data_IF_690162445392
#
_entry.id   IF_690162445392
#
_cell.length_a   1.000
_cell.length_b   1.000
_cell.length_c   1.000
_cell.angle_alpha   90.00
_cell.angle_beta   90.00
_cell.angle_gamma   90.00
#
_symmetry.space_group_name_H-M   'P 1'
#
loop_
_entity.id
_entity.type
_entity.pdbx_description
1 polymer ?
#
# COMPACT_ATOMS: atom_id res chain seq x y z
N UNK A 1 30.37 14.06 -87.16
CA UNK A 1 30.78 14.79 -86.02
C UNK A 1 30.14 14.50 -85.00
N UNK A 2 29.50 13.05 -84.62
CA UNK A 2 29.64 12.30 -83.64
C UNK A 2 30.49 11.31 -82.96
N UNK A 3 31.56 11.56 -82.66
CA UNK A 3 32.78 11.02 -82.39
C UNK A 3 33.47 11.30 -80.61
N UNK A 4 33.21 12.36 -80.86
CA UNK A 4 33.81 13.34 -79.71
C UNK A 4 33.16 13.39 -78.32
N UNK A 5 31.87 12.80 -77.90
CA UNK A 5 30.73 12.68 -76.58
C UNK A 5 31.14 11.56 -76.07
N UNK A 6 31.89 10.38 -76.32
CA UNK A 6 31.72 9.67 -75.46
C UNK A 6 32.88 8.94 -74.92
N UNK A 7 34.56 10.17 -74.75
CA UNK A 7 34.73 9.18 -74.72
C UNK A 7 35.73 10.33 -72.64
N UNK A 8 34.63 10.92 -72.77
CA UNK A 8 34.51 11.98 -71.71
C UNK A 8 33.23 11.75 -70.47
N UNK A 9 32.85 10.38 -70.51
CA UNK A 9 31.90 9.67 -69.92
C UNK A 9 32.48 8.70 -68.90
N UNK A 10 33.81 8.35 -69.86
CA UNK A 10 34.60 6.92 -69.13
C UNK A 10 35.57 7.54 -68.01
N UNK A 11 35.54 8.71 -68.02
CA UNK A 11 36.96 9.22 -67.11
C UNK A 11 36.52 9.58 -65.42
N UNK A 12 35.18 9.88 -65.29
CA UNK A 12 34.31 9.88 -64.28
C UNK A 12 34.12 9.31 -63.41
N UNK A 13 34.07 7.73 -64.25
CA UNK A 13 33.60 6.79 -63.27
C UNK A 13 35.01 5.61 -62.18
N UNK A 14 36.29 6.59 -62.48
CA UNK A 14 36.85 5.68 -62.17
C UNK A 14 37.35 6.34 -60.74
N UNK A 15 37.25 7.54 -60.32
CA UNK A 15 37.58 8.18 -59.08
C UNK A 15 36.54 8.56 -58.05
N UNK A 16 35.69 7.52 -58.10
CA UNK A 16 34.89 7.80 -56.91
C UNK A 16 34.72 6.38 -56.25
N UNK A 17 36.01 5.21 -56.25
CA UNK A 17 36.35 3.86 -55.47
C UNK A 17 37.26 4.39 -54.73
N UNK A 18 37.96 5.28 -54.19
CA UNK A 18 38.65 4.99 -52.99
C UNK A 18 38.48 6.19 -51.65
N UNK A 19 37.37 5.90 -50.97
CA UNK A 19 37.02 6.56 -49.86
C UNK A 19 37.02 5.05 -49.23
N UNK A 20 38.57 5.26 -47.91
CA UNK A 20 38.58 4.07 -47.04
C UNK A 20 37.21 4.21 -45.94
N UNK A 21 36.88 3.29 -45.92
CA UNK A 21 35.96 2.30 -44.70
C UNK A 21 37.39 3.09 -43.24
N UNK A 22 36.81 3.89 -42.76
CA UNK A 22 36.96 4.80 -41.44
C UNK A 22 36.21 5.69 -40.95
N UNK A 23 34.65 4.83 -40.61
CA UNK A 23 33.89 5.48 -39.92
C UNK A 23 33.07 4.30 -39.27
N UNK A 24 33.35 3.40 -38.50
CA UNK A 24 32.66 2.83 -37.50
C UNK A 24 32.88 1.65 -36.62
N UNK A 25 33.81 2.46 -36.43
CA UNK A 25 34.20 2.12 -34.67
C UNK A 25 34.25 3.26 -33.86
N UNK A 26 33.02 3.31 -34.08
CA UNK A 26 32.27 4.26 -32.77
C UNK A 26 30.68 4.42 -32.42
N UNK A 27 30.62 2.96 -31.42
CA UNK A 27 29.25 3.05 -30.75
C UNK A 27 28.64 1.77 -30.16
N UNK A 28 29.78 1.22 -30.14
CA UNK A 28 29.61 -0.04 -28.87
C UNK A 28 29.38 0.50 -27.64
N UNK A 29 28.77 1.80 -27.55
CA UNK A 29 28.24 2.13 -26.16
C UNK A 29 27.86 0.86 -25.65
N UNK A 30 28.59 0.46 -24.50
CA UNK A 30 28.19 -0.84 -23.86
C UNK A 30 26.78 -0.38 -23.43
N UNK A 31 25.84 -0.91 -24.21
CA UNK A 31 24.19 -1.43 -23.74
C UNK A 31 24.71 -2.02 -22.54
N UNK A 32 24.79 -1.21 -21.56
CA UNK A 32 24.61 -1.55 -19.99
C UNK A 32 23.21 -2.64 -20.12
N UNK A 33 23.23 -3.87 -20.34
CA UNK A 33 22.47 -4.99 -20.78
C UNK A 33 22.08 -4.90 -18.85
N UNK A 34 20.84 -3.91 -18.43
CA UNK A 34 20.60 -4.04 -17.16
C UNK A 34 20.34 -5.31 -16.49
N UNK A 35 20.96 -5.72 -15.53
CA UNK A 35 20.63 -7.57 -15.09
C UNK A 35 18.91 -7.42 -15.49
N UNK A 36 18.08 -8.58 -15.72
CA UNK A 36 16.72 -8.54 -15.65
C UNK A 36 16.17 -8.18 -14.06
N UNK A 37 15.15 -7.70 -14.26
CA UNK A 37 14.79 -7.92 -12.83
C UNK A 37 14.10 -8.86 -11.98
N UNK A 38 14.85 -9.07 -11.17
CA UNK A 38 14.43 -10.09 -10.12
C UNK A 38 12.99 -10.09 -9.46
N UNK A 39 11.62 -11.08 -9.94
CA UNK A 39 10.98 -10.61 -9.10
C UNK A 39 10.68 -11.29 -7.43
N UNK A 40 10.15 -11.83 -6.58
CA UNK A 40 10.05 -12.31 -5.71
C UNK A 40 8.46 -12.40 -5.66
N UNK A 41 7.77 -13.03 -5.59
CA UNK A 41 5.84 -13.61 -5.31
C UNK A 41 6.25 -14.11 -3.83
N UNK A 42 5.82 -13.31 -3.03
CA UNK A 42 5.41 -13.57 -1.25
C UNK A 42 3.92 -13.82 -1.61
N UNK A 43 3.03 -14.79 -1.25
CA UNK A 43 1.88 -15.27 -0.84
C UNK A 43 1.40 -14.91 0.82
N UNK A 44 0.07 -14.23 1.12
CA UNK A 44 -0.22 -14.37 2.52
C UNK A 44 -1.99 -14.48 2.52
N UNK A 45 -1.61 -15.66 2.83
CA UNK A 45 -3.46 -16.31 3.38
C UNK A 45 -4.27 -15.57 4.33
N UNK A 46 -5.12 -15.24 3.89
CA UNK A 46 -6.23 -14.56 5.21
C UNK A 46 -6.16 -14.92 6.48
N UNK A 47 -5.89 -16.06 6.58
CA UNK A 47 -5.68 -16.95 7.80
C UNK A 47 -4.56 -15.95 8.73
N UNK A 48 -3.73 -15.44 7.89
CA UNK A 48 -2.61 -14.63 8.78
C UNK A 48 -3.26 -13.35 9.20
N UNK A 49 -3.38 -12.48 8.22
CA UNK A 49 -4.26 -11.13 9.42
C UNK A 49 -4.64 -11.42 10.35
N UNK A 50 -6.12 -12.75 10.00
CA UNK A 50 -7.02 -13.11 11.44
C UNK A 50 -6.31 -13.69 12.27
N UNK A 51 -5.49 -14.41 12.38
CA UNK A 51 -4.85 -14.78 13.56
C UNK A 51 -3.92 -13.37 14.29
N UNK A 52 -3.42 -12.73 13.57
CA UNK A 52 -2.63 -11.77 13.84
C UNK A 52 -3.68 -10.78 14.91
N UNK A 53 -4.79 -10.21 14.42
CA UNK A 53 -6.05 -10.15 15.33
C UNK A 53 -6.73 -10.78 16.80
N UNK A 54 -6.62 -12.21 15.90
CA UNK A 54 -6.83 -12.95 17.54
C UNK A 54 -6.11 -12.57 18.60
N UNK A 55 -4.57 -12.73 17.99
CA UNK A 55 -3.50 -12.36 18.92
C UNK A 55 -3.78 -10.97 19.51
N UNK A 56 -3.95 -9.91 19.37
CA UNK A 56 -4.18 -8.75 19.42
C UNK A 56 -4.71 -8.77 20.55
N UNK A 57 -5.92 -9.25 20.14
CA UNK A 57 -7.38 -9.34 21.03
C UNK A 57 -6.80 -10.11 22.70
N UNK A 58 -6.27 -11.38 22.08
CA UNK A 58 -6.14 -12.10 22.90
C UNK A 58 -5.15 -11.63 24.27
N UNK A 59 -3.78 -10.92 23.92
CA UNK A 59 -3.06 -10.47 24.61
C UNK A 59 -2.88 -9.08 24.54
N UNK A 60 -3.27 -8.29 24.06
CA UNK A 60 -3.18 -6.93 23.96
C UNK A 60 -4.29 -5.99 24.58
N UNK A 61 -4.37 -4.87 25.06
CA UNK A 61 -5.62 -4.05 25.30
C UNK A 61 -6.04 -3.76 23.90
N UNK A 62 -7.15 -3.99 23.86
CA UNK A 62 -8.32 -3.76 22.75
C UNK A 62 -7.78 -2.09 22.18
N UNK A 63 -7.66 -2.00 20.43
CA UNK A 63 -7.23 -0.95 19.96
C UNK A 63 -8.47 -0.05 19.99
N UNK A 64 -7.94 1.16 20.62
CA UNK A 64 -9.42 2.60 20.76
C UNK A 64 -8.79 3.25 20.32
N UNK A 65 -9.67 4.53 19.69
CA UNK A 65 -9.52 5.73 19.02
C UNK A 65 -10.28 7.07 19.55
N UNK A 66 -9.87 8.22 19.76
CA UNK A 66 -10.62 9.31 20.25
C UNK A 66 -11.61 9.48 18.86
N UNK A 67 -13.16 9.77 19.07
CA UNK A 67 -13.81 9.81 18.32
C UNK A 67 -14.21 11.88 18.29
N UNK A 68 -12.95 12.34 17.57
CA UNK A 68 -12.61 13.75 17.60
C UNK A 68 -13.70 14.35 15.76
N UNK A 69 -14.52 15.31 15.83
CA UNK A 69 -15.02 15.60 14.79
C UNK A 69 -14.12 16.69 14.39
N UNK A 70 -13.89 17.80 14.78
CA UNK A 70 -13.30 19.12 15.03
C UNK A 70 -12.09 19.34 15.76
N UNK A 71 -11.17 20.47 15.86
CA UNK A 71 -10.13 21.16 15.92
C UNK A 71 -11.03 21.48 17.76
N UNK A 72 -12.00 21.97 17.66
CA UNK A 72 -12.97 22.43 18.93
C UNK A 72 -13.36 21.57 19.67
N UNK A 73 -13.20 20.17 19.44
CA UNK A 73 -13.61 18.93 20.30
C UNK A 73 -11.97 18.35 21.14
N UNK A 74 -11.29 18.81 20.70
CA UNK A 74 -9.82 18.29 21.12
C UNK A 74 -9.60 19.32 22.53
N UNK A 75 -9.79 20.73 22.65
CA UNK A 75 -10.38 21.16 23.83
C UNK A 75 -11.00 20.79 24.83
N UNK A 76 -12.39 20.69 23.95
CA UNK A 76 -13.73 19.69 25.30
C UNK A 76 -13.01 18.38 25.63
N UNK A 77 -12.77 17.63 24.76
CA UNK A 77 -12.21 16.05 25.08
C UNK A 77 -11.23 16.06 26.34
N UNK A 78 -10.53 17.16 26.61
CA UNK A 78 -9.39 17.20 27.82
C UNK A 78 -10.11 18.04 29.02
N UNK A 79 -11.21 19.11 29.11
CA UNK A 79 -11.55 19.98 30.31
C UNK A 79 -12.90 19.08 30.47
N UNK A 80 -14.10 18.21 30.20
CA UNK A 80 -14.94 17.69 30.49
C UNK A 80 -15.14 16.33 30.26
N UNK A 81 -13.96 15.40 30.07
CA UNK A 81 -13.98 13.82 30.17
C UNK A 81 -14.51 13.50 31.87
N UNK A 82 -15.72 13.96 32.55
CA UNK A 82 -15.99 13.79 33.63
C UNK A 82 -17.36 12.75 33.40
N UNK A 83 -16.85 11.53 32.84
CA UNK A 83 -17.87 9.93 32.84
C UNK A 83 -18.19 9.58 31.79
N UNK A 84 -18.13 10.58 30.22
CA UNK A 84 -18.28 10.20 29.01
C UNK A 84 -17.24 9.96 28.11
N UNK A 85 -16.22 9.33 28.03
CA UNK A 85 -15.02 10.01 26.94
C UNK A 85 -15.47 9.83 25.49
N UNK A 86 -15.25 10.34 24.59
CA UNK A 86 -15.29 10.24 23.29
C UNK A 86 -14.32 9.25 22.65
N UNK A 87 -14.82 8.00 22.40
CA UNK A 87 -14.12 6.62 21.94
C UNK A 87 -14.57 5.67 21.24
N UNK A 88 -14.28 4.85 20.56
CA UNK A 88 -14.59 3.93 20.02
C UNK A 88 -13.46 2.84 20.13
N UNK A 89 -13.83 1.95 20.69
CA UNK A 89 -12.85 0.61 20.97
C UNK A 89 -13.11 -0.91 20.18
N UNK A 90 -11.85 -0.88 19.40
CA UNK A 90 -12.57 -1.99 18.10
C UNK A 90 -12.66 -3.78 19.51
N UNK A 91 -13.68 -4.01 18.46
CA UNK A 91 -14.20 -5.49 19.16
C UNK A 91 -13.52 -6.51 18.66
N UNK A 92 -13.58 -8.21 19.36
CA UNK A 92 -13.27 -8.93 18.51
C UNK A 92 -14.43 -9.23 18.29
N UNK A 93 -15.43 -9.34 18.46
CA UNK A 93 -17.07 -9.42 18.06
C UNK A 93 -18.18 -8.71 18.86
N UNK A 94 -18.82 -7.91 18.11
CA UNK A 94 -20.21 -7.14 18.17
C UNK A 94 -21.14 -7.26 17.43
N UNK A 95 -22.47 -7.70 18.07
CA UNK A 95 -23.88 -7.93 17.82
C UNK A 95 -23.67 -9.02 16.37
N UNK A 96 -23.54 -10.65 16.54
CA UNK A 96 -22.86 -11.58 15.74
C UNK A 96 -21.59 -11.05 15.02
N UNK A 97 -21.27 -10.21 14.25
CA UNK A 97 -20.14 -9.92 13.62
C UNK A 97 -19.13 -9.88 14.00
N UNK A 98 -17.86 -10.34 13.80
CA UNK A 98 -16.22 -10.66 14.16
C UNK A 98 -15.89 -9.91 12.99
N UNK A 99 -15.10 -8.94 13.92
CA UNK A 99 -13.66 -8.43 13.43
C UNK A 99 -12.60 -9.55 12.58
N UNK A 100 -12.70 -9.34 10.85
CA UNK A 100 -12.01 -10.36 10.83
C UNK A 100 -11.51 -9.54 8.89
N UNK A 101 -10.27 -10.38 8.01
CA UNK A 101 -10.09 -9.50 6.91
C UNK A 101 -10.55 -11.00 6.46
N UNK A 102 -11.20 -10.11 4.77
CA UNK A 102 -11.48 -11.15 3.64
C UNK A 102 -10.74 -10.96 2.37
N UNK A 103 -10.18 -11.52 1.86
CA UNK A 103 -9.61 -11.42 0.63
C UNK A 103 -10.45 -11.89 -0.56
N UNK A 104 -11.10 -11.13 -1.33
CA UNK A 104 -11.70 -11.48 -2.43
C UNK A 104 -11.09 -11.17 -3.91
N UNK A 105 -11.32 -11.19 -5.43
CA UNK A 105 -10.56 -11.12 -6.24
C UNK A 105 -10.44 -9.63 -6.84
N UNK A 106 -9.63 -8.88 -6.22
CA UNK A 106 -9.27 -7.76 -6.46
C UNK A 106 -9.76 -6.93 -5.31
N UNK A 107 -10.49 -7.18 -4.02
CA UNK A 107 -10.85 -6.67 -3.14
C UNK A 107 -10.65 -7.08 -2.30
N UNK A 108 -9.85 -6.17 -1.10
CA UNK A 108 -10.14 -6.69 0.49
C UNK A 108 -11.20 -6.04 1.32
N UNK A 109 -12.00 -6.78 2.17
CA UNK A 109 -12.79 -6.35 2.95
C UNK A 109 -13.04 -6.42 4.56
N UNK A 110 -13.22 -5.85 5.18
CA UNK A 110 -13.16 -6.43 6.64
C UNK A 110 -14.44 -5.68 7.48
N UNK A 111 -15.22 -6.45 7.94
CA UNK A 111 -16.31 -5.99 9.28
C UNK A 111 -15.30 -5.81 10.33
N UNK A 112 -15.57 -4.59 10.70
CA UNK A 112 -14.88 -4.13 11.84
C UNK A 112 -16.03 -4.07 13.01
N UNK A 113 -15.85 -5.26 14.38
CA UNK A 113 -16.80 -4.87 15.35
C UNK A 113 -16.13 -3.77 16.56
N UNK A 114 -17.29 -3.09 16.75
CA UNK A 114 -16.93 -1.75 17.53
C UNK A 114 -17.85 -1.54 19.14
N UNK A 115 -16.81 -1.33 20.17
CA UNK A 115 -18.33 -0.41 21.29
C UNK A 115 -17.74 0.87 21.37
N UNK A 116 -18.20 1.85 21.72
CA UNK A 116 -17.82 3.36 22.62
C UNK A 116 -18.77 3.94 22.76
N UNK A 117 -18.60 5.17 23.65
CA UNK A 117 -19.36 6.06 24.00
C UNK A 117 -18.73 7.34 23.50
N UNK A 118 -20.26 8.63 23.24
CA UNK A 118 -20.17 10.22 22.70
C UNK A 118 -20.30 11.17 23.34
N UNK A 119 -20.23 11.67 24.03
CA UNK A 119 -21.05 12.99 24.45
C UNK A 119 -21.80 13.61 23.44
N UNK A 120 -22.89 14.07 23.13
CA UNK A 120 -23.73 14.73 22.79
C UNK A 120 -24.11 15.61 23.24
N UNK A 121 -24.22 16.60 22.80
CA UNK A 121 -24.63 17.68 23.43
C UNK A 121 -26.10 18.42 23.94
N UNK A 122 -26.88 17.26 23.06
CA UNK A 122 -28.08 17.66 23.18
C UNK A 122 -28.81 16.18 23.95
N UNK A 123 -28.11 15.03 23.33
CA UNK A 123 -28.39 13.74 24.22
C UNK A 123 -27.68 13.47 25.66
N UNK A 124 -27.04 14.13 26.22
CA UNK A 124 -25.56 13.81 27.02
C UNK A 124 -24.72 12.40 26.47
N UNK A 125 -24.25 11.67 27.50
CA UNK A 125 -23.35 10.32 27.48
C UNK A 125 -24.64 9.10 26.40
N UNK A 126 -24.17 9.13 25.29
CA UNK A 126 -24.62 7.76 24.70
C UNK A 126 -23.57 6.50 24.32
N UNK A 127 -23.53 5.49 24.83
CA UNK A 127 -23.14 4.32 24.79
C UNK A 127 -23.38 3.68 23.47
N UNK A 128 -22.69 3.18 22.78
CA UNK A 128 -23.01 2.45 20.93
C UNK A 128 -22.25 0.94 20.93
N UNK A 129 -23.16 0.44 20.48
CA UNK A 129 -22.25 -0.78 19.83
C UNK A 129 -22.71 -0.95 18.44
N UNK A 130 -21.74 -1.51 17.50
CA UNK A 130 -21.91 -2.05 16.15
C UNK A 130 -20.88 -2.48 15.36
N UNK A 131 -21.09 -2.24 14.20
CA UNK A 131 -19.53 -3.08 13.08
C UNK A 131 -20.10 -2.25 11.78
N UNK A 132 -18.74 -2.09 11.57
CA UNK A 132 -18.74 -1.24 10.11
C UNK A 132 -18.29 -1.69 9.27
N UNK A 133 -18.47 -2.08 7.85
CA UNK A 133 -18.02 -2.87 6.83
C UNK A 133 -17.00 -1.86 6.10
N UNK A 134 -15.74 -2.25 5.87
CA UNK A 134 -15.05 -1.55 4.96
C UNK A 134 -14.22 -2.08 4.07
N UNK A 135 -13.95 -1.50 2.81
CA UNK A 135 -12.77 -1.45 2.44
C UNK A 135 -11.28 -1.20 2.11
N UNK A 136 -10.79 -1.77 1.95
CA UNK A 136 -9.38 -1.83 1.77
C UNK A 136 -9.02 -1.95 0.49
N UNK A 137 -7.91 -0.61 -0.07
CA UNK A 137 -6.75 -0.89 -1.20
C UNK A 137 -5.64 -0.82 -0.34
N UNK A 138 -4.61 -1.31 -1.65
CA UNK A 138 -3.58 -1.28 -0.71
C UNK A 138 -2.60 -0.50 -2.41
N UNK A 139 -1.58 0.45 -2.12
CA UNK A 139 -0.63 0.67 -2.82
C UNK A 139 0.47 1.59 -2.59
N UNK A 140 1.77 1.08 -3.33
CA UNK A 140 3.12 1.73 -3.61
C UNK A 140 3.31 2.69 -3.38
N UNK A 141 3.46 3.84 -2.26
CA UNK A 141 4.09 5.28 -2.30
C UNK A 141 5.43 5.07 -2.98
N UNK A 142 5.78 5.50 -4.34
CA UNK A 142 7.16 5.88 -4.20
C UNK A 142 7.94 6.44 -3.76
N UNK A 143 7.29 7.80 -3.21
CA UNK A 143 8.16 9.02 -2.27
C UNK A 143 8.35 8.60 -1.08
N UNK A 144 7.84 7.71 -0.46
CA UNK A 144 7.66 7.17 0.84
C UNK A 144 8.23 5.54 1.22
N UNK A 145 8.46 4.99 -0.50
CA UNK A 145 9.27 4.07 -0.37
C UNK A 145 8.81 2.38 0.69
N UNK A 146 6.73 2.80 0.76
CA UNK A 146 6.52 2.34 1.46
C UNK A 146 4.96 1.59 1.06
N UNK A 147 4.53 0.02 1.27
CA UNK A 147 3.46 -0.15 0.82
C UNK A 147 1.97 0.43 2.29
N UNK A 148 1.13 1.34 1.82
CA UNK A 148 -0.03 1.85 2.17
C UNK A 148 -1.11 1.68 2.37
N UNK A 149 -1.81 1.01 3.06
CA UNK A 149 -3.10 0.53 2.85
C UNK A 149 -4.13 1.80 3.62
N UNK A 150 -5.03 1.65 2.46
CA UNK A 150 -6.13 2.62 2.74
C UNK A 150 -7.44 2.03 3.10
N UNK A 151 -8.04 2.43 4.61
CA UNK A 151 -9.29 2.18 4.63
C UNK A 151 -10.52 3.05 4.54
N UNK A 152 -11.43 1.92 3.66
CA UNK A 152 -12.81 3.25 2.98
C UNK A 152 -14.24 2.43 3.70
N UNK A 153 -14.64 3.31 4.61
CA UNK A 153 -15.66 2.63 5.61
C UNK A 153 -17.24 2.76 4.83
N UNK A 154 -17.65 1.48 4.29
CA UNK A 154 -18.96 1.77 3.29
C UNK A 154 -19.78 1.83 4.42
N UNK A 155 -20.33 1.11 5.18
CA UNK A 155 -21.45 1.41 5.73
C UNK A 155 -21.17 1.39 7.08
N UNK A 156 -22.40 1.86 8.23
CA UNK A 156 -21.91 1.53 10.08
C UNK A 156 -23.26 1.11 10.28
N UNK A 157 -23.36 0.39 11.16
CA UNK A 157 -24.29 0.04 11.63
C UNK A 157 -24.25 -0.22 12.61
N UNK A 158 -25.49 0.86 13.98
CA UNK A 158 -25.13 1.12 14.64
C UNK A 158 -26.09 0.43 16.05
N UNK A 159 -26.50 -0.40 17.03
CA UNK A 159 -27.09 -0.92 18.03
C UNK A 159 -27.40 -0.18 19.48
N UNK A 160 -28.31 0.06 19.89
CA UNK A 160 -28.41 0.64 21.25
C UNK A 160 -28.98 1.82 21.29
N UNK A 161 -28.77 2.54 20.18
CA UNK A 161 -28.94 4.15 19.62
C UNK A 161 -30.13 4.76 19.32
N UNK A 162 -30.70 5.62 19.86
CA UNK A 162 -32.07 5.92 19.48
C UNK A 162 -32.05 6.32 17.84
N UNK A 163 -33.08 6.33 17.00
CA UNK A 163 -32.68 6.50 15.70
C UNK A 163 -32.75 7.68 14.99
N UNK A 164 -32.88 8.85 15.84
CA UNK A 164 -32.75 10.01 15.96
C UNK A 164 -31.23 10.49 15.91
N UNK A 165 -30.67 9.86 16.60
CA UNK A 165 -29.08 10.11 16.69
C UNK A 165 -28.40 8.93 15.78
N UNK A 166 -28.83 7.81 15.18
CA UNK A 166 -28.11 6.97 14.61
C UNK A 166 -27.25 7.57 13.62
N UNK A 167 -27.96 8.45 12.50
CA UNK A 167 -27.24 8.69 11.42
C UNK A 167 -26.06 9.54 11.84
N UNK A 168 -26.23 10.70 12.72
CA UNK A 168 -25.32 11.40 13.10
C UNK A 168 -24.25 10.75 13.15
N UNK A 169 -24.47 9.88 14.38
CA UNK A 169 -23.25 9.06 15.32
C UNK A 169 -22.66 8.51 13.97
N UNK A 170 -23.77 7.82 13.16
CA UNK A 170 -22.80 6.85 12.05
C UNK A 170 -21.54 7.58 11.31
N UNK A 171 -21.85 8.60 11.29
CA UNK A 171 -20.99 9.53 10.30
C UNK A 171 -19.89 10.14 11.22
N UNK A 172 -20.18 10.64 12.29
CA UNK A 172 -19.19 10.39 13.34
C UNK A 172 -18.44 9.15 13.44
N UNK A 173 -18.72 8.38 13.32
CA UNK A 173 -17.60 7.08 13.72
C UNK A 173 -17.03 7.01 12.43
N UNK A 174 -17.78 6.83 10.96
CA UNK A 174 -17.34 6.74 9.55
C UNK A 174 -15.88 8.04 9.61
N UNK A 175 -16.33 9.13 9.99
CA UNK A 175 -15.31 10.16 10.11
C UNK A 175 -14.17 9.82 10.82
N UNK A 176 -14.02 9.19 12.15
CA UNK A 176 -12.93 9.57 13.32
C UNK A 176 -11.65 8.28 12.09
N UNK A 177 -12.91 7.26 11.66
CA UNK A 177 -12.44 5.66 10.97
C UNK A 177 -10.94 6.19 9.71
N UNK A 178 -12.08 7.46 8.53
CA UNK A 178 -11.34 7.62 7.85
C UNK A 178 -9.86 8.68 8.10
N UNK A 179 -10.14 9.49 9.18
CA UNK A 179 -9.28 10.63 9.62
C UNK A 179 -8.39 9.96 10.52
N UNK A 180 -8.25 8.96 10.94
CA UNK A 180 -7.22 8.59 11.96
C UNK A 180 -6.42 7.39 11.63
N UNK A 181 -7.44 6.64 10.96
CA UNK A 181 -6.66 5.56 10.45
C UNK A 181 -5.78 5.13 8.83
N UNK A 182 -6.28 6.46 7.92
CA UNK A 182 -5.53 6.84 7.23
C UNK A 182 -4.45 7.57 6.33
N UNK A 183 -3.59 7.17 5.91
CA UNK A 183 -3.16 6.07 5.14
C UNK A 183 -2.56 5.07 6.39
N UNK A 184 -2.58 3.55 6.59
CA UNK A 184 -1.72 2.76 7.49
C UNK A 184 -0.40 2.41 6.55
N UNK A 185 0.68 2.74 7.32
CA UNK A 185 2.04 2.30 6.85
C UNK A 185 2.18 0.33 6.58
N UNK A 186 1.91 0.06 5.86
CA UNK A 186 2.17 -1.60 5.87
C UNK A 186 3.11 -2.13 6.23
N UNK A 187 3.97 -1.67 5.30
CA UNK A 187 5.75 -2.35 5.24
C UNK A 187 6.60 -1.30 4.62
N UNK A 188 7.91 -0.95 4.54
CA UNK A 188 8.78 -0.49 3.85
C UNK A 188 9.86 -1.18 3.31
N UNK A 189 10.10 -0.78 1.80
CA UNK A 189 11.24 -1.13 1.02
C UNK A 189 12.36 -1.91 1.72
N UNK A 190 12.84 -1.11 3.12
CA UNK A 190 14.26 -1.34 3.45
C UNK A 190 14.50 -2.93 4.10
N UNK A 191 12.80 -2.91 4.78
CA UNK A 191 12.54 -3.82 5.56
C UNK A 191 12.49 -5.47 4.59
N UNK A 192 12.60 -4.97 3.24
CA UNK A 192 12.35 -6.06 2.13
C UNK A 192 13.44 -6.41 1.52
N UNK A 193 14.71 -5.06 1.71
CA UNK A 193 16.38 -5.16 1.43
C UNK A 193 16.79 -5.95 2.50
N UNK A 194 18.04 -6.75 1.76
CA UNK A 194 19.12 -7.90 2.55
C UNK A 194 20.07 -8.13 2.31
N UNK A 195 21.12 -8.52 2.41
CA UNK A 195 22.56 -8.84 2.17
C UNK A 195 22.59 -10.74 1.45
N UNK A 196 23.40 -11.05 0.93
CA UNK A 196 23.07 -12.38 0.66
C UNK A 196 24.55 -12.56 0.37
N UNK A 197 25.16 -13.79 1.40
CA UNK A 197 26.65 -13.82 1.34
C UNK A 197 26.95 -15.25 -0.12
N UNK A 198 27.86 -14.72 -0.78
CA UNK A 198 28.04 -16.11 -2.02
C UNK A 198 29.31 -16.51 -1.96
N UNK A 199 29.35 -17.64 -1.02
CA UNK A 199 30.59 -18.03 -0.15
C UNK A 199 31.61 -18.57 -1.22
N UNK A 200 31.11 -19.09 -2.75
CA UNK A 200 32.56 -19.13 -3.18
C UNK A 200 33.54 -17.68 -4.04
N UNK A 201 32.75 -16.84 -4.29
CA UNK A 201 33.45 -15.39 -4.80
C UNK A 201 33.77 -14.75 -3.66
N UNK A 202 34.05 -15.46 -2.09
CA UNK A 202 34.10 -14.17 -1.07
C UNK A 202 33.59 -13.18 -1.59
N UNK A 203 32.84 -12.90 -1.60
CA UNK A 203 31.82 -11.40 -1.88
C UNK A 203 30.50 -11.70 -1.29
N UNK A 204 29.81 -10.53 -0.51
CA UNK A 204 28.54 -10.10 -0.98
C UNK A 204 27.53 -9.34 -2.10
N UNK A 205 26.83 -9.68 -2.08
CA UNK A 205 25.27 -8.92 -2.56
C UNK A 205 24.44 -8.31 -2.21
N UNK A 206 24.38 -6.80 -2.20
CA UNK A 206 23.09 -6.31 -1.28
C UNK A 206 21.81 -6.64 -2.38
N UNK A 207 20.98 -7.18 -1.55
CA UNK A 207 19.50 -7.27 -2.16
C UNK A 207 18.56 -6.17 -1.70
N UNK A 208 18.26 -5.15 -2.98
CA UNK A 208 17.66 -4.20 -2.58
C UNK A 208 16.20 -4.19 -3.21
N UNK A 209 15.06 -4.43 -2.39
CA UNK A 209 13.91 -4.09 -3.07
C UNK A 209 13.41 -2.59 -3.85
N UNK A 210 12.79 -2.72 -4.21
CA UNK A 210 12.66 -1.33 -5.45
C UNK A 210 11.34 -1.31 -5.94
N UNK A 211 10.34 -1.91 -6.39
CA UNK A 211 9.05 -1.84 -5.76
C UNK A 211 8.32 -2.88 -5.47
N UNK A 212 6.93 -2.67 -4.83
CA UNK A 212 5.73 -3.47 -4.37
C UNK A 212 4.36 -3.28 -5.46
N UNK A 213 4.01 -4.57 -5.98
CA UNK A 213 2.94 -5.19 -6.51
C UNK A 213 2.09 -5.57 -5.53
N UNK A 214 1.14 -4.77 -4.89
CA UNK A 214 -0.33 -5.83 -4.64
C UNK A 214 -1.02 -6.80 -5.26
N UNK A 215 -1.49 -8.07 -5.62
CA UNK A 215 -2.78 -8.52 -5.87
C UNK A 215 -3.70 -9.41 -4.97
N UNK A 216 -4.97 -9.08 -5.17
CA UNK A 216 -5.45 -9.73 -4.43
C UNK A 216 -6.12 -11.31 -5.12
N UNK A 217 -6.55 -12.23 -4.84
CA UNK A 217 -7.00 -13.44 -5.33
C UNK A 217 -7.73 -14.06 -4.01
N UNK A 218 -8.56 -14.66 -4.25
CA UNK A 218 -9.45 -15.25 -3.66
C UNK A 218 -8.53 -15.78 -2.60
N UNK A 219 -9.06 -15.87 -1.54
CA UNK A 219 -8.23 -16.18 -0.12
C UNK A 219 -6.77 -16.07 0.16
N UNK A 220 -5.92 -14.86 -0.71
CA UNK A 220 -5.17 -14.94 -0.25
C UNK A 220 -4.50 -13.63 -1.04
N UNK A 221 -3.70 -12.56 -0.14
CA UNK A 221 -3.16 -11.86 -1.00
C UNK A 221 -1.46 -11.71 -1.76
N UNK A 222 -0.94 -11.38 -2.91
CA UNK A 222 0.23 -11.90 -3.65
C UNK A 222 0.89 -10.38 -3.33
N UNK A 223 2.34 -10.12 -3.09
CA UNK A 223 2.98 -9.33 -3.23
C UNK A 223 3.94 -9.14 -3.94
N UNK A 224 4.12 -9.22 -5.07
CA UNK A 224 4.98 -8.98 -6.32
C UNK A 224 5.98 -7.96 -5.88
N UNK A 225 7.72 -8.70 -5.37
CA UNK A 225 8.60 -7.49 -5.19
C UNK A 225 9.40 -7.47 -6.23
N UNK A 226 9.62 -6.43 -6.91
CA UNK A 226 11.32 -6.11 -7.64
C UNK A 226 12.27 -6.00 -6.45
N UNK A 227 13.45 -6.79 -7.52
CA UNK A 227 14.70 -6.80 -6.70
C UNK A 227 15.91 -5.89 -7.67
N UNK A 228 16.84 -5.31 -7.27
CA UNK A 228 18.15 -5.18 -7.59
C UNK A 228 19.16 -5.76 -7.16
N UNK A 229 20.20 -6.29 -7.20
CA UNK A 229 21.22 -6.94 -6.80
C UNK A 229 22.69 -6.10 -6.72
N UNK A 230 23.01 -5.51 -5.97
CA UNK A 230 24.41 -4.37 -5.30
C UNK A 230 25.58 -4.95 -5.72
N UNK A 231 25.97 -4.85 -5.73
CA UNK A 231 27.32 -4.90 -5.28
C UNK A 231 27.76 -4.49 -3.93
N UNK A 232 28.21 -5.35 -2.43
CA UNK A 232 28.41 -4.58 -1.24
C UNK A 232 29.75 -4.39 -1.13
N UNK A 233 30.13 -2.65 -1.15
CA UNK A 233 31.07 -2.12 -1.04
C UNK A 233 31.41 -1.85 0.79
#
# INVERSE_FOLDING_TARGET
>A
MVIRKRIWCLLVMIAAAAYPCLAQEQNRSARQVSPPAAELTATISEQFPNSFLAAIFANLKAPSMPLVITAADKDRSAAESYGCPNVITLQQEEAGVRTAVKFEPGRITAPLAFAGSYNSTLLGCLEFRGWANTDWTLEFDRSRQSLLARVHVVEVHLTNIPRLANDSLARVVQTAIDSRVNPIEVMKLDQLSGRVQVPPAKGALRLQATAVRPEVTAGNLQLHISYEFLPDR
#
